data_IF_262550824133
#
_entry.id   IF_262550824133
#
_cell.length_a   1.000
_cell.length_b   1.000
_cell.length_c   1.000
_cell.angle_alpha   90.00
_cell.angle_beta   90.00
_cell.angle_gamma   90.00
#
_symmetry.space_group_name_H-M   'P 1'
#
loop_
_entity.id
_entity.type
_entity.pdbx_description
1 polymer ?
#
# COMPACT_ATOMS: atom_id res chain seq x y z
N UNK A 1 6.68 -13.43 7.02
CA UNK A 1 6.88 -14.49 6.19
C UNK A 1 6.78 -14.05 4.62
N UNK A 2 7.38 -14.25 3.94
CA UNK A 2 7.17 -13.79 2.94
C UNK A 2 5.23 -13.86 2.16
N UNK A 3 4.68 -14.63 2.67
CA UNK A 3 3.20 -14.51 2.88
C UNK A 3 2.55 -13.47 3.71
N UNK A 4 2.67 -13.30 4.99
CA UNK A 4 2.32 -12.12 5.58
C UNK A 4 2.13 -10.75 4.78
N UNK A 5 3.90 -10.49 4.38
CA UNK A 5 3.57 -9.20 2.99
C UNK A 5 2.51 -8.73 2.29
N UNK A 6 2.17 -10.28 1.55
CA UNK A 6 1.59 -10.09 0.47
C UNK A 6 -0.01 -10.01 1.01
N UNK A 7 -0.79 -10.79 2.03
CA UNK A 7 -1.71 -11.01 3.02
C UNK A 7 -2.04 -9.23 3.17
N UNK A 8 -0.72 -8.75 3.73
CA UNK A 8 -0.89 -7.31 4.25
C UNK A 8 -1.54 -6.26 3.29
N UNK A 9 -0.78 -6.60 2.10
CA UNK A 9 -0.54 -5.56 0.88
C UNK A 9 -2.17 -5.79 0.16
N UNK A 10 -2.36 -7.11 0.38
CA UNK A 10 -3.62 -7.35 -0.17
C UNK A 10 -4.75 -6.65 0.55
N UNK A 11 -4.40 -7.35 1.77
CA UNK A 11 -5.41 -6.46 2.65
C UNK A 11 -5.82 -4.90 2.36
N UNK A 12 -4.52 -4.37 2.28
CA UNK A 12 -3.84 -2.91 2.09
C UNK A 12 -4.98 -2.03 1.01
N UNK A 13 -4.83 -2.43 -0.13
CA UNK A 13 -5.40 -2.63 -1.31
C UNK A 13 -6.86 -2.31 -1.20
N UNK A 14 -7.27 -3.78 -0.73
CA UNK A 14 -8.76 -4.18 -0.74
C UNK A 14 -9.53 -2.55 0.30
N UNK A 15 -8.78 -2.28 1.01
CA UNK A 15 -8.78 -0.85 1.71
C UNK A 15 -9.04 -0.06 1.33
N UNK A 16 -8.26 0.66 0.08
CA UNK A 16 -8.54 1.46 -0.87
C UNK A 16 -9.52 1.49 -1.72
N UNK A 17 -9.66 0.02 -2.64
CA UNK A 17 -10.40 -0.19 -3.12
C UNK A 17 -12.30 0.05 -2.63
N UNK A 18 -12.51 -0.25 -1.47
CA UNK A 18 -13.45 0.20 -0.58
C UNK A 18 -13.56 1.65 -0.31
N UNK A 19 -13.05 2.37 -0.28
CA UNK A 19 -13.26 3.97 -0.52
C UNK A 19 -13.17 4.37 -1.74
N UNK A 20 -13.73 3.71 -2.93
CA UNK A 20 -13.75 4.04 -4.33
C UNK A 20 -12.14 3.95 -4.83
N UNK A 21 -11.45 3.98 -4.28
CA UNK A 21 -9.95 4.62 -4.90
C UNK A 21 -9.07 3.69 -6.05
N UNK A 22 -10.16 2.56 -6.75
CA UNK A 22 -9.73 1.78 -7.71
C UNK A 22 -8.83 2.28 -8.43
N UNK A 23 -9.90 3.38 -9.55
CA UNK A 23 -8.53 3.97 -10.21
C UNK A 23 -7.06 4.49 -10.08
N UNK A 24 -6.57 4.94 -8.78
CA UNK A 24 -5.40 4.69 -8.24
C UNK A 24 -4.71 3.79 -8.01
N UNK A 25 -5.25 2.91 -7.25
CA UNK A 25 -4.76 1.61 -7.22
C UNK A 25 -4.09 0.83 -8.31
N UNK A 26 -5.07 1.54 -9.56
CA UNK A 26 -4.82 0.33 -10.61
C UNK A 26 -4.01 1.04 -11.72
N UNK A 27 -3.53 2.08 -11.16
CA UNK A 27 -2.55 2.84 -12.02
C UNK A 27 -0.84 2.33 -11.18
N UNK A 28 -0.81 1.91 -10.02
CA UNK A 28 -0.10 1.62 -9.37
C UNK A 28 -0.12 0.02 -9.59
N UNK A 29 -0.77 -0.86 -9.87
CA UNK A 29 -0.90 -2.41 -10.07
C UNK A 29 -0.62 -2.33 -11.70
N UNK A 30 -0.60 -1.80 -12.60
CA UNK A 30 -0.51 -1.25 -14.19
C UNK A 30 0.90 -0.54 -14.15
N UNK A 31 1.90 -1.08 -15.17
CA UNK A 31 2.59 -0.43 -15.55
C UNK A 31 2.51 0.91 -16.18
N UNK A 32 3.15 1.72 -15.93
CA UNK A 32 2.82 3.49 -16.28
C UNK A 32 3.16 4.55 -15.51
N UNK A 33 2.87 5.67 -15.36
CA UNK A 33 2.60 6.72 -13.92
C UNK A 33 1.95 6.23 -13.34
N UNK A 34 2.52 6.07 -12.03
CA UNK A 34 1.49 6.14 -10.83
C UNK A 34 0.96 7.47 -10.54
N UNK A 35 -0.16 7.18 -10.22
CA UNK A 35 -1.29 8.91 -9.54
C UNK A 35 -0.53 8.52 -8.26
N UNK A 36 -0.62 10.10 -8.25
CA UNK A 36 -0.56 10.11 -6.47
C UNK A 36 -1.57 10.32 -5.44
N UNK A 37 -1.42 9.91 -3.90
CA UNK A 37 -2.76 9.94 -3.42
C UNK A 37 -2.24 11.40 -2.02
N UNK A 38 -3.60 11.54 -1.63
CA UNK A 38 -3.70 12.72 -0.42
C UNK A 38 -3.21 12.10 0.88
N UNK A 39 -2.45 12.67 2.05
CA UNK A 39 -2.06 12.10 3.32
C UNK A 39 -4.26 11.85 3.96
N UNK A 40 -4.96 12.40 2.96
CA UNK A 40 -6.35 12.80 3.52
C UNK A 40 -6.87 11.43 3.42
N UNK A 41 -6.85 10.88 1.68
CA UNK A 41 -7.17 9.73 1.17
C UNK A 41 -6.81 8.20 1.93
N UNK A 42 -5.07 8.61 2.06
CA UNK A 42 -4.39 7.62 2.83
C UNK A 42 -5.21 7.23 4.25
N UNK A 43 -5.21 7.90 5.06
CA UNK A 43 -5.77 8.57 6.10
C UNK A 43 -7.14 7.66 6.14
N UNK A 44 -8.13 8.26 5.32
CA UNK A 44 -9.55 8.04 5.06
C UNK A 44 -9.74 6.18 4.89
N UNK A 45 -8.38 5.60 4.10
CA UNK A 45 -8.65 3.95 3.72
C UNK A 45 -7.89 3.39 5.35
N UNK A 46 -7.29 3.82 5.67
CA UNK A 46 -6.59 2.77 6.51
C UNK A 46 -7.09 2.81 7.73
N UNK A 47 -8.03 4.09 7.97
CA UNK A 47 -8.29 4.61 9.29
C UNK A 47 -8.01 4.70 10.80
N UNK A 48 -8.86 5.35 11.73
CA UNK A 48 -8.10 5.82 12.62
C UNK A 48 -7.00 4.80 13.40
N UNK A 49 -7.74 3.67 13.59
CA UNK A 49 -7.22 2.33 14.38
C UNK A 49 -5.14 2.40 14.26
N UNK A 50 -5.31 1.96 12.73
CA UNK A 50 -4.40 1.32 11.61
C UNK A 50 -3.16 2.67 11.91
N UNK A 51 -3.93 3.53 11.93
CA UNK A 51 -2.69 5.44 11.60
C UNK A 51 -2.41 5.05 13.25
N UNK A 52 -3.15 5.35 13.97
CA UNK A 52 -2.46 5.40 15.66
C UNK A 52 -1.88 3.98 16.03
N UNK A 53 -1.37 2.98 15.59
CA UNK A 53 -0.71 1.68 15.51
C UNK A 53 0.11 2.56 14.94
N UNK A 54 0.45 2.46 13.66
CA UNK A 54 1.55 2.73 13.02
C UNK A 54 2.38 3.93 13.58
N UNK A 55 1.62 5.23 14.13
CA UNK A 55 2.08 5.97 14.67
C UNK A 55 3.00 5.74 16.07
N UNK A 56 2.20 4.57 16.58
CA UNK A 56 3.27 4.18 17.83
C UNK A 56 4.30 3.80 17.56
N UNK A 57 4.35 2.59 16.23
CA UNK A 57 5.20 2.00 16.26
C UNK A 57 6.49 2.19 15.73
N UNK A 58 6.22 3.81 15.15
CA UNK A 58 7.21 4.78 14.19
C UNK A 58 7.82 5.52 15.22
N UNK A 59 6.86 6.10 16.09
CA UNK A 59 7.39 7.17 16.78
C UNK A 59 6.79 8.52 16.52
N UNK A 60 6.29 8.46 15.22
CA UNK A 60 5.90 9.63 14.26
C UNK A 60 4.52 10.15 14.20
N UNK A 61 4.56 11.60 14.30
CA UNK A 61 2.73 11.71 14.30
C UNK A 61 1.88 10.88 13.42
N UNK A 62 0.71 11.15 13.27
CA UNK A 62 -0.41 10.40 12.80
C UNK A 62 -0.26 11.16 11.63
N UNK A 63 -0.05 12.78 11.02
CA UNK A 63 -0.12 13.03 10.26
C UNK A 63 1.48 13.05 9.25
N UNK A 64 2.39 12.44 10.28
CA UNK A 64 3.66 12.01 9.29
C UNK A 64 3.58 10.81 8.79
N UNK A 65 2.76 9.88 9.68
CA UNK A 65 2.87 8.48 9.00
C UNK A 65 1.91 8.29 7.85
N UNK A 66 0.95 9.28 7.68
CA UNK A 66 -0.19 9.29 6.58
C UNK A 66 0.71 9.94 5.42
N UNK A 67 1.38 10.79 5.19
CA UNK A 67 2.29 11.35 4.48
C UNK A 67 3.00 10.84 3.74
N UNK A 68 4.19 10.26 5.34
CA UNK A 68 5.36 9.04 4.65
C UNK A 68 3.91 7.98 3.38
N UNK A 69 3.60 7.44 4.02
CA UNK A 69 2.68 6.65 3.27
C UNK A 69 1.89 6.82 1.58
N UNK A 70 1.62 8.27 2.10
CA UNK A 70 1.16 8.48 0.34
C UNK A 70 2.20 9.10 -0.43
N UNK A 71 3.17 8.95 0.19
CA UNK A 71 4.54 8.84 -0.89
C UNK A 71 5.58 7.49 -1.28
N UNK A 72 4.99 6.94 -0.85
CA UNK A 72 5.63 5.57 -0.58
C UNK A 72 5.05 4.49 -1.03
N UNK A 73 3.72 4.50 -0.68
CA UNK A 73 2.43 3.39 -1.09
C UNK A 73 2.55 3.17 -3.07
N UNK A 74 2.57 4.46 -3.78
CA UNK A 74 2.36 4.25 -4.84
C UNK A 74 3.66 3.18 -6.04
N UNK A 75 4.72 3.77 -5.25
CA UNK A 75 5.97 2.98 -5.77
C UNK A 75 6.29 1.57 -5.29
N UNK A 76 5.74 1.83 -3.97
CA UNK A 76 6.38 0.27 -3.04
C UNK A 76 4.74 -0.63 -3.72
N UNK A 77 3.57 -0.28 -4.48
CA UNK A 77 2.66 -1.40 -4.94
C UNK A 77 3.09 -1.86 -6.18
N UNK A 78 3.44 -0.78 -7.39
CA UNK A 78 4.41 -0.79 -9.04
C UNK A 78 5.62 -1.62 -8.84
N UNK A 79 6.74 -1.20 -7.73
CA UNK A 79 7.63 -2.70 -7.90
C UNK A 79 7.37 -4.03 -7.32
N UNK A 80 6.46 -3.98 -6.66
CA UNK A 80 5.94 -5.27 -6.37
C UNK A 80 4.69 -6.30 -7.50
N UNK A 81 4.34 -5.25 -8.22
CA UNK A 81 3.60 -5.79 -9.68
C UNK A 81 3.95 -5.37 -10.73
N UNK A 82 5.10 -6.14 -11.10
CA UNK A 82 5.67 -5.54 -11.90
C UNK A 82 4.95 -6.37 -13.89
N UNK A 83 5.01 -7.22 -13.65
CA UNK A 83 3.43 -8.29 -14.30
C UNK A 83 2.26 -7.42 -14.43
N UNK A 84 1.84 -6.41 -13.73
CA UNK A 84 0.00 -5.83 -13.62
C UNK A 84 -0.25 -6.85 -13.04
N UNK A 85 -0.24 -7.27 -12.35
CA UNK A 85 -0.45 -8.11 -11.20
C UNK A 85 -0.23 -8.30 -9.74
N UNK A 86 -0.37 -8.48 -8.56
CA UNK A 86 0.09 -8.61 -7.27
C UNK A 86 0.45 -10.48 -7.50
N UNK A 87 1.82 -10.19 -6.82
CA UNK A 87 2.98 -11.83 -7.01
C UNK A 87 1.80 -12.99 -6.53
N UNK A 88 2.17 -13.90 -6.51
CA UNK A 88 2.13 -15.02 -5.85
C UNK A 88 3.07 -15.23 -4.91
N UNK A 89 2.47 -16.14 -3.52
CA UNK A 89 3.25 -16.40 -3.00
C UNK A 89 4.88 -16.84 -3.21
N UNK A 90 4.53 -17.89 -4.12
CA UNK A 90 5.73 -18.67 -4.76
C UNK A 90 6.68 -17.79 -5.42
N UNK A 91 6.33 -16.47 -6.53
CA UNK A 91 7.01 -15.40 -6.74
C UNK A 91 7.73 -14.78 -5.70
N UNK A 92 7.26 -14.26 -4.26
CA UNK A 92 7.49 -13.20 -3.41
C UNK A 92 9.05 -14.35 -2.99
N UNK A 93 8.78 -15.68 -2.63
CA UNK A 93 9.46 -16.63 -1.77
C UNK A 93 10.67 -16.21 -2.64
N UNK A 94 10.88 -16.98 -4.12
CA UNK A 94 12.04 -16.93 -5.38
C UNK A 94 12.58 -15.45 -5.01
N UNK A 95 12.41 -14.35 -4.62
CA UNK A 95 12.50 -13.01 -4.70
C UNK A 95 13.12 -13.04 -3.51
N UNK A 96 13.03 -13.15 -2.51
CA UNK A 96 13.71 -13.06 -1.06
C UNK A 96 14.31 -14.33 -0.51
N UNK A 97 14.59 -15.35 -1.03
CA UNK A 97 15.52 -16.61 -1.22
C UNK A 97 16.70 -16.51 -1.95
#
# INVERSE_FOLDING_TARGET
SPGSVLDGLGGLIKQFQQKGLNDTIDTWINPGANKDISSGQVSDALGRDVVDELSRRTGLSRDQVVAELARMLPSVVDKLTPDGRLPTRAEIQRLMG
#
